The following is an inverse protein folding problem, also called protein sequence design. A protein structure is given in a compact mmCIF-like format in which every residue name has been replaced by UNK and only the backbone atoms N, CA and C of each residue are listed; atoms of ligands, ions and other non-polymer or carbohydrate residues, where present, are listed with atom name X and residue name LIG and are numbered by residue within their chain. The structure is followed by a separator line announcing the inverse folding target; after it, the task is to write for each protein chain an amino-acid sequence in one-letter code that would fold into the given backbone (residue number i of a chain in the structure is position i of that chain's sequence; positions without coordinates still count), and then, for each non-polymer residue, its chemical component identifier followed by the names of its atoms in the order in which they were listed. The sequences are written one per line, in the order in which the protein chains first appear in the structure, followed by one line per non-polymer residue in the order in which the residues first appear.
data_IF_591599651392
#
_entry.id   IF_591599651392
#
_cell.length_a   1.000
_cell.length_b   1.000
_cell.length_c   1.000
_cell.angle_alpha   90.00
_cell.angle_beta   90.00
_cell.angle_gamma   90.00
#
_symmetry.space_group_name_H-M   'P 1'
#
loop_
_entity.id
_entity.type
_entity.pdbx_description
1 polymer ?
#
# COMPACT_ATOMS: atom_id res chain seq x y z
N UNK A 1 -19.05 -19.16 7.12
CA UNK A 1 -18.21 -19.32 5.96
C UNK A 1 -19.34 -20.60 5.06
N UNK A 2 -19.88 -20.09 3.86
CA UNK A 2 -20.64 -21.16 3.48
C UNK A 2 -19.47 -22.13 2.23
N UNK A 3 -19.59 -23.20 1.97
CA UNK A 3 -18.87 -24.26 1.34
C UNK A 3 -18.63 -23.73 0.14
N UNK A 4 -19.49 -22.97 -0.57
CA UNK A 4 -19.10 -21.78 -1.73
C UNK A 4 -17.94 -20.66 -2.00
N UNK A 5 -17.31 -20.75 -0.45
CA UNK A 5 -16.09 -19.87 -0.48
C UNK A 5 -15.11 -20.57 -0.78
N UNK A 6 -14.55 -22.15 -0.75
CA UNK A 6 -13.95 -22.90 -0.96
C UNK A 6 -13.21 -23.15 -2.07
N UNK A 7 -12.14 -23.16 -2.59
CA UNK A 7 -12.12 -23.75 -3.89
C UNK A 7 -10.29 -23.97 -3.55
N UNK A 8 -9.74 -25.22 -4.32
CA UNK A 8 -9.24 -26.00 -4.27
C UNK A 8 -8.08 -26.06 -5.41
N UNK A 9 -6.84 -25.61 -5.26
CA UNK A 9 -5.89 -25.49 -6.14
C UNK A 9 -4.82 -26.71 -6.43
N UNK A 10 -4.43 -27.88 -7.56
CA UNK A 10 -4.04 -29.67 -7.16
C UNK A 10 -2.24 -29.13 -7.42
N UNK A 11 -1.81 -27.69 -7.93
CA UNK A 11 -1.14 -27.21 -8.51
C UNK A 11 -0.61 -25.77 -8.82
N UNK A 12 0.67 -25.35 -9.73
CA UNK A 12 0.32 -23.57 -9.71
C UNK A 12 -0.77 -23.11 -10.84
N UNK A 13 -1.24 -22.35 -10.15
CA UNK A 13 -2.61 -22.15 -11.02
C UNK A 13 -3.13 -20.88 -10.51
N UNK A 14 -3.76 -20.31 -11.34
CA UNK A 14 -4.82 -18.83 -11.09
C UNK A 14 -6.54 -19.60 -10.58
N UNK A 15 -6.84 -18.73 -9.66
CA UNK A 15 -8.04 -19.24 -9.21
C UNK A 15 -9.33 -18.20 -9.11
N UNK A 16 -10.01 -18.07 -9.68
CA UNK A 16 -11.05 -17.07 -10.43
C UNK A 16 -11.98 -17.29 -9.46
N UNK A 17 -12.15 -15.99 -8.32
CA UNK A 17 -13.23 -16.57 -7.59
C UNK A 17 -14.44 -15.81 -7.47
N UNK A 18 -15.66 -15.43 -8.25
CA UNK A 18 -16.77 -15.02 -8.20
C UNK A 18 -17.58 -14.18 -7.05
N UNK A 19 -17.12 -12.93 -6.76
CA UNK A 19 -18.14 -12.36 -5.33
C UNK A 19 -19.51 -12.15 -5.60
N UNK A 20 -20.16 -12.52 -4.75
CA UNK A 20 -22.00 -12.27 -4.78
C UNK A 20 -22.08 -10.85 -4.18
N UNK A 21 -21.07 -10.22 -3.57
CA UNK A 21 -21.11 -9.01 -3.17
C UNK A 21 -19.85 -8.29 -3.50
N UNK A 22 -19.66 -6.98 -4.15
CA UNK A 22 -18.56 -6.36 -4.15
C UNK A 22 -18.68 -5.22 -2.85
N UNK A 23 -17.72 -5.02 -2.28
CA UNK A 23 -17.46 -4.31 -1.26
C UNK A 23 -16.03 -3.44 -1.58
N UNK A 24 -16.32 -2.57 -1.75
CA UNK A 24 -15.06 -1.78 -2.33
C UNK A 24 -14.12 -0.88 -0.83
N UNK A 25 -12.88 -1.09 -1.01
CA UNK A 25 -12.05 -0.37 -0.37
C UNK A 25 -12.30 1.12 -0.45
N UNK A 26 -12.59 1.91 0.22
CA UNK A 26 -12.75 3.58 0.14
C UNK A 26 -12.32 3.87 1.44
N UNK A 27 -11.67 5.63 0.91
CA UNK A 27 -11.29 6.76 2.16
C UNK A 27 -12.17 6.56 2.96
N UNK A 28 -11.73 6.75 4.57
CA UNK A 28 -12.10 6.49 5.98
C UNK A 28 -13.54 5.16 6.03
N UNK A 29 -13.30 4.00 5.23
CA UNK A 29 -13.64 2.93 4.92
C UNK A 29 -12.92 1.89 4.32
N UNK A 30 -12.29 1.07 5.74
CA UNK A 30 -11.03 0.18 4.99
C UNK A 30 -11.72 -1.27 4.91
N UNK A 31 -12.53 -1.33 3.73
CA UNK A 31 -13.52 -2.51 3.94
C UNK A 31 -12.39 -3.69 3.02
N UNK A 32 -12.29 -5.06 3.46
CA UNK A 32 -11.32 -6.09 3.47
C UNK A 32 -11.96 -6.96 3.54
N UNK A 33 -11.00 -8.15 2.75
CA UNK A 33 -11.57 -9.56 2.25
C UNK A 33 -10.54 -10.59 3.22
N UNK A 34 -10.81 -10.91 3.98
CA UNK A 34 -10.16 -12.28 4.55
C UNK A 34 -9.84 -13.10 3.90
N UNK A 35 -8.31 -13.25 3.67
CA UNK A 35 -8.22 -15.35 2.91
C UNK A 35 -7.57 -15.60 3.63
N UNK A 36 -7.72 -17.35 3.86
CA UNK A 36 -7.15 -18.43 4.28
C UNK A 36 -6.32 -19.21 3.47
N UNK A 37 -5.54 -19.32 3.23
CA UNK A 37 -4.78 -20.70 2.39
C UNK A 37 -4.32 -21.96 3.60
N UNK A 38 -4.79 -22.58 2.78
CA UNK A 38 -4.32 -23.96 3.97
C UNK A 38 -3.41 -25.02 3.30
N UNK A 39 -2.14 -25.35 3.45
CA UNK A 39 -1.85 -26.71 3.01
C UNK A 39 -1.55 -28.24 3.54
N UNK A 40 -1.58 -28.95 3.81
CA UNK A 40 -1.73 -29.84 4.72
C UNK A 40 -2.27 -29.28 5.82
N UNK A 41 -1.03 -29.71 7.01
CA UNK A 41 -1.08 -29.10 7.92
C UNK A 41 -0.46 -27.23 8.48
N UNK A 42 -0.14 -26.75 7.24
CA UNK A 42 0.17 -25.23 7.33
C UNK A 42 -1.09 -24.43 7.19
N UNK A 43 -1.34 -23.25 7.89
CA UNK A 43 -2.47 -22.58 7.32
C UNK A 43 -2.17 -21.24 7.60
N UNK A 44 -2.00 -19.88 6.54
CA UNK A 44 -1.34 -18.98 6.56
C UNK A 44 -2.88 -17.62 5.88
N UNK A 45 -2.90 -16.88 7.42
CA UNK A 45 -4.46 -15.66 7.00
C UNK A 45 -3.48 -14.58 6.16
N UNK A 46 -4.91 -14.31 5.50
CA UNK A 46 -3.89 -12.89 4.51
C UNK A 46 -5.47 -12.15 4.84
N UNK A 47 -5.35 -10.95 3.83
CA UNK A 47 -6.39 -10.12 3.10
C UNK A 47 -6.29 -9.13 1.85
N UNK A 48 -7.04 -8.79 1.43
CA UNK A 48 -7.05 -7.87 0.36
C UNK A 48 -8.05 -7.03 0.25
N UNK A 49 -8.24 -5.79 -0.57
CA UNK A 49 -9.03 -4.68 -0.63
C UNK A 49 -9.07 -4.05 -2.23
N UNK A 50 -10.67 -4.44 -2.83
CA UNK A 50 -10.85 -3.77 -3.95
C UNK A 50 -11.24 -2.63 -4.57
N UNK A 51 -10.07 -2.39 -5.07
CA UNK A 51 -10.20 -0.88 -5.70
C UNK A 51 -9.53 -0.54 -6.79
N UNK A 52 -10.15 0.75 -7.35
CA UNK A 52 -9.28 0.88 -8.51
C UNK A 52 -8.95 2.18 -8.43
N UNK A 53 -7.84 2.26 -9.10
CA UNK A 53 -7.43 3.79 -9.42
C UNK A 53 -6.81 4.14 -10.74
N UNK A 54 -7.02 5.51 -10.75
CA UNK A 54 -7.03 5.80 -12.07
C UNK A 54 -6.82 7.51 -12.70
N UNK A 55 -5.79 7.86 -13.16
CA UNK A 55 -5.75 8.96 -13.27
C UNK A 55 -6.40 9.62 -14.66
N UNK A 56 -6.92 10.22 -14.90
CA UNK A 56 -8.09 10.64 -16.24
C UNK A 56 -7.84 12.62 -16.70
N UNK A 57 -6.86 12.64 -17.36
CA UNK A 57 -5.57 13.38 -17.30
C UNK A 57 -5.49 14.08 -16.41
N UNK A 58 -6.04 15.20 -15.86
CA UNK A 58 -5.51 15.47 -14.17
C UNK A 58 -6.56 15.63 -12.89
N UNK A 59 -7.64 14.94 -12.80
CA UNK A 59 -8.07 14.20 -12.00
C UNK A 59 -7.40 12.56 -11.62
N UNK A 60 -7.24 13.11 -10.34
CA UNK A 60 -7.38 11.18 -9.30
C UNK A 60 -8.66 10.97 -9.26
N UNK A 61 -8.91 9.67 -9.68
CA UNK A 61 -9.67 8.91 -9.43
C UNK A 61 -9.37 7.60 -8.19
N UNK A 62 -10.21 7.56 -7.48
CA UNK A 62 -10.51 5.86 -6.69
C UNK A 62 -12.00 5.56 -6.94
N UNK A 63 -12.09 4.56 -7.29
CA UNK A 63 -13.37 3.84 -7.93
C UNK A 63 -14.38 4.34 -8.78
N UNK A 64 -13.83 5.13 -9.52
CA UNK A 64 -14.44 6.18 -10.99
C UNK A 64 -14.62 8.12 -9.91
N UNK A 65 -14.74 8.00 -8.66
CA UNK A 65 -14.75 8.99 -8.10
C UNK A 65 -13.61 9.91 -8.06
N UNK A 66 -13.61 11.10 -8.46
CA UNK A 66 -12.64 12.33 -8.42
C UNK A 66 -12.55 12.65 -6.90
N UNK A 67 -11.06 12.41 -6.43
CA UNK A 67 -10.69 12.60 -4.93
C UNK A 67 -9.66 13.60 -4.94
N UNK A 68 -9.34 14.62 -3.97
CA UNK A 68 -8.37 15.56 -3.45
C UNK A 68 -7.26 14.91 -2.89
N UNK A 69 -6.28 14.29 -2.80
CA UNK A 69 -5.01 13.65 -2.29
C UNK A 69 -4.24 14.81 -1.02
N UNK A 70 -5.25 14.95 0.15
CA UNK A 70 -4.97 15.73 1.27
C UNK A 70 -4.03 15.32 1.91
N UNK A 71 -2.81 15.17 1.54
CA UNK A 71 -1.65 14.45 2.49
C UNK A 71 -0.75 15.11 3.38
N UNK A 72 -0.83 14.78 4.40
CA UNK A 72 0.24 14.78 5.61
C UNK A 72 1.72 13.91 5.19
N UNK A 73 2.90 14.53 5.40
CA UNK A 73 4.09 13.92 5.60
C UNK A 73 4.20 13.19 6.73
N UNK A 74 5.12 12.14 7.00
CA UNK A 74 4.98 11.12 8.19
C UNK A 74 6.21 11.27 7.94
N UNK A 75 7.16 11.02 9.08
CA UNK A 75 8.30 11.30 8.86
C UNK A 75 8.70 9.75 9.82
N UNK A 76 7.99 9.51 10.80
CA UNK A 76 7.78 8.00 11.73
C UNK A 76 8.93 8.36 12.82
N UNK A 77 8.80 10.02 13.37
CA UNK A 77 9.41 9.70 14.49
C UNK A 77 8.84 9.44 15.77
N UNK A 78 9.68 8.81 16.35
CA UNK A 78 8.92 8.37 18.22
C UNK A 78 9.82 8.63 19.47
N UNK A 79 9.25 9.00 20.19
CA UNK A 79 10.09 9.39 21.73
C UNK A 79 10.86 7.94 22.13
N UNK A 80 10.08 6.97 22.18
CA UNK A 80 11.02 5.68 22.58
C UNK A 80 11.76 4.99 21.57
N UNK A 81 11.81 5.53 20.48
CA UNK A 81 12.51 4.25 19.55
C UNK A 81 12.94 5.19 18.18
N UNK A 82 13.27 6.41 18.19
CA UNK A 82 13.32 7.06 17.34
C UNK A 82 12.47 6.60 15.65
N UNK A 83 13.07 5.99 15.28
CA UNK A 83 12.57 4.86 13.91
C UNK A 83 11.65 3.93 13.61
N UNK A 84 11.41 3.38 15.22
CA UNK A 84 10.49 2.37 15.47
C UNK A 84 9.52 1.99 16.43
N UNK A 85 8.16 2.14 15.98
CA UNK A 85 7.13 2.84 17.11
C UNK A 85 7.17 1.58 18.04
N UNK A 86 6.89 1.57 19.18
CA UNK A 86 6.83 0.90 20.68
C UNK A 86 5.81 -0.37 20.61
N UNK A 87 4.57 0.19 19.96
CA UNK A 87 3.26 -0.68 19.32
C UNK A 87 2.49 -0.12 18.53
N UNK A 88 1.40 -0.75 17.97
CA UNK A 88 0.82 -0.46 17.06
C UNK A 88 0.19 0.42 17.47
N UNK A 89 -0.47 0.66 18.26
CA UNK A 89 -1.37 1.42 19.39
C UNK A 89 -0.67 3.48 19.02
N UNK A 90 0.66 3.23 18.96
CA UNK A 90 0.97 4.57 18.35
C UNK A 90 0.69 4.66 16.52
N UNK A 91 1.16 3.50 16.53
CA UNK A 91 0.80 3.65 14.76
C UNK A 91 0.03 3.86 14.25
N UNK A 92 -1.42 3.17 14.90
CA UNK A 92 -2.45 3.50 14.68
C UNK A 92 -3.50 5.04 15.03
N UNK A 93 -2.60 5.12 16.29
CA UNK A 93 -2.66 6.82 16.68
C UNK A 93 -2.37 8.00 15.84
N UNK A 94 -1.46 7.77 14.97
CA UNK A 94 -1.20 8.67 14.09
C UNK A 94 -1.76 8.96 13.41
N UNK A 95 -2.37 7.48 12.62
CA UNK A 95 -3.64 7.92 11.36
C UNK A 95 -4.81 8.18 11.93
N UNK A 96 -5.31 7.78 12.95
CA UNK A 96 -6.17 8.32 13.35
C UNK A 96 -6.30 10.48 13.72
N UNK A 97 -4.88 10.52 14.36
CA UNK A 97 -4.70 11.82 14.70
C UNK A 97 -5.03 12.38 13.14
N UNK A 98 -4.21 12.16 11.88
CA UNK A 98 -4.08 12.74 10.83
C UNK A 98 -5.65 12.64 10.07
N UNK A 99 -6.31 11.70 10.44
CA UNK A 99 -7.95 11.43 9.69
C UNK A 99 -9.03 12.67 10.60
N UNK A 100 -8.51 12.93 12.07
CA UNK A 100 -9.14 14.20 12.72
C UNK A 100 -8.87 15.65 12.02
N UNK A 101 -7.58 15.55 11.73
CA UNK A 101 -7.72 16.88 11.10
C UNK A 101 -7.55 16.95 9.57
N UNK A 102 -8.51 15.81 9.13
CA UNK A 102 -8.93 16.30 7.95
C UNK A 102 -8.39 15.93 6.54
N UNK A 103 -7.00 15.14 6.93
CA UNK A 103 -6.39 14.28 5.80
C UNK A 103 -6.77 13.04 5.54
N UNK A 104 -6.71 12.40 4.53
CA UNK A 104 -7.27 11.22 3.84
C UNK A 104 -5.74 10.38 3.63
N UNK A 105 -5.07 10.85 3.68
CA UNK A 105 -3.50 10.07 3.77
C UNK A 105 -2.23 10.35 3.56
N UNK A 106 -1.23 9.53 3.42
CA UNK A 106 -0.14 10.26 4.03
C UNK A 106 0.80 10.01 3.24
N UNK A 107 1.88 10.76 2.41
CA UNK A 107 3.48 10.70 2.10
C UNK A 107 4.11 9.93 3.33
N UNK A 108 4.58 9.23 3.18
CA UNK A 108 5.53 8.25 4.16
C UNK A 108 7.02 9.05 3.87
N UNK A 109 7.56 9.33 4.02
CA UNK A 109 8.68 10.41 3.63
C UNK A 109 10.11 9.81 3.67
N UNK A 110 10.85 9.61 2.87
CA UNK A 110 12.49 9.44 3.04
C UNK A 110 12.58 7.94 3.50
N UNK A 111 12.02 6.93 3.67
CA UNK A 111 12.14 5.92 4.86
C UNK A 111 10.99 4.62 4.02
N UNK A 112 12.04 2.96 4.36
CA UNK A 112 11.14 2.14 4.46
C UNK A 112 10.35 2.09 6.30
N UNK A 113 8.61 2.58 5.67
CA UNK A 113 8.02 1.83 6.72
C UNK A 113 7.95 0.77 7.13
N UNK A 114 7.42 0.10 8.36
CA UNK A 114 7.25 -1.03 8.58
C UNK A 114 5.75 -1.54 8.34
N UNK A 115 5.88 -2.64 7.43
CA UNK A 115 4.44 -3.24 7.50
C UNK A 115 3.19 -3.13 8.25
N UNK A 116 3.20 -3.45 9.46
CA UNK A 116 2.47 -2.93 10.50
C UNK A 116 1.72 -1.66 10.09
N UNK A 117 2.53 -0.18 9.99
CA UNK A 117 1.55 0.65 9.57
C UNK A 117 0.86 1.12 8.43
N UNK A 118 1.09 -0.02 7.14
CA UNK A 118 0.44 -0.16 6.29
C UNK A 118 -0.91 -1.05 6.52
N UNK A 119 -0.57 -1.85 7.11
CA UNK A 119 -1.72 -2.84 8.01
C UNK A 119 -2.75 -1.74 8.27
N UNK A 120 -2.44 -0.93 8.88
CA UNK A 120 -3.42 -0.02 10.02
C UNK A 120 -3.80 0.98 8.85
N UNK A 121 -3.27 1.38 8.16
CA UNK A 121 -3.91 2.30 6.81
C UNK A 121 -5.04 1.50 6.04
N UNK A 122 -4.52 0.25 5.44
CA UNK A 122 -5.45 -0.57 5.14
C UNK A 122 -7.03 -0.72 5.69
N UNK A 123 -6.76 -0.96 6.99
CA UNK A 123 -8.23 -0.78 8.04
C UNK A 123 -8.90 0.60 8.06
N UNK A 124 -7.83 1.69 8.28
CA UNK A 124 -8.72 2.33 8.66
C UNK A 124 -8.92 3.37 7.22
N UNK A 125 -9.02 2.67 6.02
CA UNK A 125 -8.95 3.54 4.95
C UNK A 125 -8.46 4.83 4.77
N UNK A 126 -7.16 4.84 4.90
CA UNK A 126 -5.96 5.81 4.63
C UNK A 126 -5.00 5.63 3.68
N UNK A 127 -4.79 6.40 2.76
CA UNK A 127 -4.23 6.47 1.25
C UNK A 127 -3.15 6.40 1.69
N UNK A 128 -1.86 6.09 1.12
CA UNK A 128 -0.54 5.96 1.69
C UNK A 128 0.29 6.04 -0.15
N UNK A 129 1.31 6.67 -0.17
CA UNK A 129 2.63 6.84 -0.86
C UNK A 129 3.41 6.40 -0.33
N UNK A 130 3.71 5.17 -0.70
CA UNK A 130 4.99 4.39 0.32
C UNK A 130 6.85 5.10 -0.75
N UNK A 131 7.51 5.43 0.00
CA UNK A 131 8.65 6.18 -0.22
C UNK A 131 10.28 5.03 0.06
N UNK A 132 11.36 5.36 -0.63
CA UNK A 132 12.36 4.98 -0.32
C UNK A 132 13.54 5.99 0.06
N UNK A 133 14.17 5.84 0.96
CA UNK A 133 15.20 6.99 1.20
C UNK A 133 16.14 6.87 0.20
N UNK A 134 16.44 7.84 -0.94
CA UNK A 134 17.49 8.01 -1.43
C UNK A 134 18.21 9.59 -1.50
N UNK A 135 17.77 10.54 -0.52
CA UNK A 135 18.50 11.40 -0.24
C UNK A 135 19.97 11.31 -0.88
N UNK A 136 20.34 12.06 -1.64
CA UNK A 136 21.56 12.06 -1.91
C UNK A 136 22.67 10.95 -2.61
N UNK A 137 21.93 10.27 -3.69
CA UNK A 137 21.85 9.73 -4.25
C UNK A 137 22.54 10.24 -5.64
N UNK A 138 23.96 9.55 -6.15
CA UNK A 138 24.50 9.97 -7.05
C UNK A 138 24.07 8.84 -8.07
N UNK A 139 23.36 9.42 -9.12
CA UNK A 139 22.52 8.23 -10.28
C UNK A 139 23.77 8.54 -10.95
N UNK A 140 24.95 9.11 -11.45
CA UNK A 140 25.90 8.83 -12.39
C UNK A 140 26.44 7.62 -12.26
N UNK A 141 26.90 7.50 -10.22
CA UNK A 141 27.19 6.37 -9.86
C UNK A 141 27.33 4.93 -9.92
N UNK A 142 27.62 4.24 -10.75
CA UNK A 142 26.76 2.31 -11.09
C UNK A 142 26.85 2.18 -9.97
N UNK A 143 27.67 2.04 -8.93
CA UNK A 143 27.23 1.06 -7.32
C UNK A 143 25.87 1.63 -6.81
N UNK A 144 25.84 3.26 -6.99
CA UNK A 144 24.42 3.34 -5.96
C UNK A 144 23.39 2.93 -6.45
N UNK A 145 23.04 2.46 -7.93
CA UNK A 145 22.06 2.22 -8.63
C UNK A 145 22.56 0.62 -8.50
N UNK A 146 23.20 -0.03 -8.09
CA UNK A 146 23.48 -1.64 -8.00
C UNK A 146 23.03 -1.79 -6.47
N UNK A 147 22.80 -1.13 -5.67
CA UNK A 147 22.90 -0.83 -4.51
C UNK A 147 21.07 -0.41 -3.57
N UNK A 148 20.51 0.42 -4.77
CA UNK A 148 19.31 1.10 -4.67
C UNK A 148 18.20 0.25 -5.29
N UNK A 149 18.55 -0.19 -6.44
CA UNK A 149 17.40 -0.78 -7.19
C UNK A 149 17.10 -2.28 -6.40
N UNK A 150 18.12 -3.55 -6.09
CA UNK A 150 17.35 -4.48 -5.23
C UNK A 150 16.51 -4.07 -4.04
N UNK A 151 17.15 -3.26 -3.15
CA UNK A 151 16.40 -2.62 -2.19
C UNK A 151 14.89 -2.04 -2.52
N UNK A 152 14.87 -1.41 -3.27
CA UNK A 152 13.43 -0.89 -3.67
C UNK A 152 12.46 -2.04 -4.27
N UNK A 153 13.08 -2.99 -5.25
CA UNK A 153 12.49 -4.38 -5.59
C UNK A 153 12.22 -4.85 -4.24
N UNK A 154 12.70 -4.98 -3.42
CA UNK A 154 12.19 -6.05 -2.06
C UNK A 154 11.30 -5.49 -1.51
N UNK A 155 11.25 -3.72 -1.48
CA UNK A 155 9.95 -3.07 -0.62
C UNK A 155 8.64 -3.65 -1.71
N UNK A 156 8.87 -2.77 -3.42
CA UNK A 156 7.82 -3.13 -3.70
C UNK A 156 7.11 -4.59 -3.69
N UNK A 157 7.63 -5.91 -3.37
CA UNK A 157 7.42 -7.10 -3.48
C UNK A 157 6.90 -7.23 -1.76
N UNK A 158 7.40 -6.68 -1.18
CA UNK A 158 6.86 -6.58 0.14
C UNK A 158 5.48 -5.92 0.38
N UNK A 159 5.34 -4.83 -0.32
CA UNK A 159 4.44 -3.78 -0.37
C UNK A 159 2.77 -4.09 -1.06
N UNK A 160 2.81 -5.12 -2.27
CA UNK A 160 2.20 -5.01 -2.98
C UNK A 160 0.97 -5.14 -3.36
N UNK A 161 0.55 -6.17 -2.02
CA UNK A 161 -0.83 -6.32 -1.39
C UNK A 161 -1.77 -5.42 -0.50
N UNK A 162 -0.93 -4.15 -0.02
CA UNK A 162 -1.33 -3.55 0.20
C UNK A 162 -2.95 -2.13 -0.12
N UNK A 163 -3.94 -1.89 0.10
CA UNK A 163 -4.82 -1.69 -0.83
C UNK A 163 -4.42 -0.12 -0.34
N UNK A 164 -4.15 0.16 1.07
CA UNK A 164 -3.86 1.79 1.16
C UNK A 164 -2.55 2.15 0.01
N UNK A 165 -1.78 1.72 -0.30
CA UNK A 165 -0.85 1.93 -1.11
C UNK A 165 -1.37 2.54 -2.49
N UNK A 166 -1.14 3.84 -2.98
CA UNK A 166 -1.79 4.37 -4.03
C UNK A 166 -0.88 4.95 -5.28
N UNK A 167 0.80 4.96 -4.71
CA UNK A 167 1.94 5.34 -5.06
C UNK A 167 2.99 4.66 -4.15
N UNK A 168 4.24 4.87 -5.39
CA UNK A 168 5.67 4.53 -4.47
C UNK A 168 6.57 5.65 -5.23
N UNK A 169 6.80 5.86 -4.65
CA UNK A 169 8.03 7.45 -4.24
C UNK A 169 9.63 6.45 -4.12
N UNK A 170 9.94 6.95 -5.24
CA UNK A 170 11.32 5.95 -5.23
C UNK A 170 12.48 7.15 -5.71
N UNK A 171 12.25 8.30 -5.91
CA UNK A 171 12.82 10.12 -5.65
C UNK A 171 12.37 10.95 -5.07
N UNK A 172 13.00 11.83 -4.26
CA UNK A 172 12.66 13.37 -4.42
C UNK A 172 13.67 14.33 -4.91
N UNK A 173 14.34 14.18 -5.20
CA UNK A 173 15.12 15.11 -6.05
C UNK A 173 16.09 15.08 -7.13
N UNK A 174 15.39 14.04 -7.94
CA UNK A 174 15.49 14.01 -9.14
C UNK A 174 14.72 13.82 -10.54
N UNK A 175 14.18 14.65 -11.35
CA UNK A 175 13.17 15.10 -12.49
C UNK A 175 11.60 13.88 -12.06
N UNK A 176 10.42 14.73 -11.71
CA UNK A 176 9.22 14.09 -12.02
C UNK A 176 9.51 13.01 -13.16
N UNK A 177 9.34 11.88 -13.71
CA UNK A 177 9.17 11.46 -14.80
C UNK A 177 7.60 11.35 -14.76
N UNK A 178 7.70 11.75 -15.98
CA UNK A 178 6.64 12.30 -16.36
C UNK A 178 5.65 11.01 -17.18
N UNK A 179 6.11 9.98 -17.12
CA UNK A 179 4.89 8.71 -17.63
C UNK A 179 4.13 8.40 -16.40
N UNK A 180 3.15 8.25 -16.78
CA UNK A 180 2.28 7.93 -16.19
C UNK A 180 2.30 6.70 -15.74
N UNK A 181 2.63 6.11 -14.54
CA UNK A 181 1.93 4.55 -13.96
C UNK A 181 0.75 4.43 -14.69
N UNK A 182 0.84 3.72 -16.01
CA UNK A 182 -0.97 2.42 -16.47
C UNK A 182 -0.61 1.85 -15.29
N UNK A 183 -1.19 1.97 -14.42
CA UNK A 183 -2.04 0.71 -13.86
C UNK A 183 -2.77 -0.32 -14.44
N UNK A 184 -1.77 -0.55 -15.30
CA UNK A 184 -2.89 -1.94 -15.82
C UNK A 184 -4.06 -2.26 -15.46
N UNK A 185 -5.17 -1.97 -15.85
CA UNK A 185 -6.16 -2.79 -15.81
C UNK A 185 -6.20 -4.57 -15.44
N UNK A 186 -5.77 -5.29 -14.42
CA UNK A 186 -5.47 -6.36 -14.11
C UNK A 186 -7.30 -7.36 -14.62
N UNK A 187 -7.74 -6.93 -15.19
CA UNK A 187 -9.11 -7.75 -15.83
C UNK A 187 -8.79 -9.21 -15.97
N UNK A 188 -8.90 -10.01 -15.22
CA UNK A 188 -9.70 -11.41 -15.20
C UNK A 188 -10.77 -11.47 -15.07
#
# INVERSE_FOLDING_TARGET
MSDKDRTTLNKHGFVQIELDELHLWEIGDGALYDVTFSFEDDTVHSYFGMREIELDGYEFKLNGKTIFQRFVPIQGFYEDGVYTAKDDEILKHDIILSQSMGFNGARLHEKAFEPRFYYHCDRAGFMVWAEMANWGIDLSNYRSITDFLPEWQQLVKRDFNHPSIITGVHSTRHGMLREGLNVTKLSS
#
